data_IF_516752902666
#
_entry.id   IF_516752902666
#
_cell.length_a   1.000
_cell.length_b   1.000
_cell.length_c   1.000
_cell.angle_alpha   90.00
_cell.angle_beta   90.00
_cell.angle_gamma   90.00
#
_symmetry.space_group_name_H-M   'P 1'
#
loop_
_entity.id
_entity.type
_entity.pdbx_description
1 polymer ?
#
# COMPACT_ATOMS: atom_id res chain seq x y z
N UNK A 1 31.83 34.18 21.45
CA UNK A 1 30.71 34.45 19.97
C UNK A 1 31.19 33.26 18.89
N UNK A 2 30.42 32.19 18.80
CA UNK A 2 28.98 31.21 18.43
C UNK A 2 29.11 29.97 18.18
N UNK A 3 28.70 29.29 19.04
CA UNK A 3 28.51 27.77 18.67
C UNK A 3 27.21 27.96 17.98
N UNK A 4 27.96 27.05 16.55
CA UNK A 4 26.79 26.85 15.60
C UNK A 4 25.69 26.15 16.22
N UNK A 5 24.32 26.26 15.96
CA UNK A 5 23.00 26.41 16.30
C UNK A 5 23.07 24.86 15.71
N UNK A 6 21.88 24.19 16.16
CA UNK A 6 21.56 22.80 15.65
C UNK A 6 21.43 22.83 14.48
N UNK A 7 21.65 22.24 13.23
CA UNK A 7 21.28 21.60 11.68
C UNK A 7 20.19 21.69 11.88
N UNK A 8 19.03 21.92 11.31
CA UNK A 8 17.74 21.60 10.72
C UNK A 8 18.33 19.98 10.56
N UNK A 9 18.01 19.37 11.35
CA UNK A 9 17.39 17.37 10.83
C UNK A 9 16.96 17.50 9.26
N UNK A 10 17.39 17.78 8.08
CA UNK A 10 16.96 16.95 7.31
C UNK A 10 15.62 16.20 7.52
N UNK A 11 14.39 16.61 7.03
CA UNK A 11 12.71 16.11 7.51
C UNK A 11 12.84 14.46 7.12
N UNK A 12 13.41 13.72 8.11
CA UNK A 12 13.49 12.48 8.57
C UNK A 12 12.75 11.24 7.84
N UNK A 13 11.69 11.51 6.94
CA UNK A 13 10.43 10.62 6.65
C UNK A 13 11.11 10.09 5.63
N UNK A 14 10.20 8.27 5.53
CA UNK A 14 10.58 7.55 4.25
C UNK A 14 10.59 8.08 3.28
N UNK A 15 11.34 7.66 2.45
CA UNK A 15 11.48 7.56 0.44
C UNK A 15 10.47 6.92 0.66
N UNK A 16 9.93 6.75 -0.48
CA UNK A 16 8.44 5.95 -1.27
C UNK A 16 9.14 4.87 -2.16
N UNK A 17 9.42 3.59 -1.09
CA UNK A 17 10.25 2.59 -1.89
C UNK A 17 9.20 1.55 -2.66
N UNK A 18 10.00 0.99 -4.02
CA UNK A 18 9.42 0.38 -5.10
C UNK A 18 9.68 -1.29 -4.57
N UNK A 19 8.74 -1.73 -5.18
CA UNK A 19 8.91 -3.56 -4.94
C UNK A 19 8.51 -3.96 -5.97
N UNK A 20 9.65 -5.14 -6.46
CA UNK A 20 9.49 -6.05 -7.31
C UNK A 20 8.13 -7.07 -6.87
N UNK A 21 7.25 -7.62 -7.14
CA UNK A 21 5.91 -8.58 -6.52
C UNK A 21 5.55 -10.07 -7.98
N UNK A 22 6.79 -9.97 -8.51
CA UNK A 22 6.39 -11.35 -9.34
C UNK A 22 6.13 -10.48 -10.97
N UNK A 23 5.21 -10.62 -11.56
CA UNK A 23 4.57 -10.21 -12.84
C UNK A 23 4.02 -8.91 -12.54
N UNK A 24 4.07 -8.28 -11.20
CA UNK A 24 3.48 -7.10 -10.89
C UNK A 24 4.58 -6.09 -10.73
N UNK A 25 4.46 -4.82 -10.20
CA UNK A 25 4.96 -3.98 -9.47
C UNK A 25 4.97 -2.99 -8.71
N UNK A 26 5.29 -2.62 -7.51
CA UNK A 26 4.45 -1.88 -6.94
C UNK A 26 5.83 -0.51 -6.25
N UNK A 27 4.84 0.91 -6.72
CA UNK A 27 5.30 1.94 -6.68
C UNK A 27 4.62 2.82 -5.91
N UNK A 28 4.87 4.06 -5.49
CA UNK A 28 4.03 5.35 -5.02
C UNK A 28 3.12 5.40 -6.52
N UNK A 29 2.31 6.41 -5.56
CA UNK A 29 0.92 6.69 -6.99
C UNK A 29 1.34 7.90 -7.08
N UNK A 30 1.14 8.15 -8.79
CA UNK A 30 1.20 9.34 -9.57
C UNK A 30 0.44 9.77 -10.29
N UNK A 31 0.42 11.11 -10.48
CA UNK A 31 -0.12 12.24 -11.19
C UNK A 31 0.54 13.29 -11.68
N UNK A 32 1.01 12.80 -12.78
CA UNK A 32 1.68 13.77 -13.67
C UNK A 32 1.58 13.38 -15.21
N UNK A 33 2.19 13.77 -16.53
CA UNK A 33 2.25 13.95 -17.66
C UNK A 33 2.65 12.37 -18.48
N UNK A 34 3.49 11.43 -17.23
CA UNK A 34 3.94 10.07 -17.77
C UNK A 34 2.87 9.28 -17.37
N UNK A 35 2.41 9.44 -16.35
CA UNK A 35 1.32 8.34 -15.35
C UNK A 35 0.84 9.16 -14.58
N UNK A 36 -0.92 8.60 -14.64
CA UNK A 36 -1.89 9.23 -14.21
C UNK A 36 -2.74 7.84 -13.74
N UNK A 37 -2.54 7.47 -12.00
CA UNK A 37 -2.88 6.58 -11.62
C UNK A 37 -4.32 7.26 -10.91
N UNK A 38 -4.70 8.39 -11.30
CA UNK A 38 -6.25 9.04 -10.95
C UNK A 38 -7.17 8.44 -11.67
N UNK A 39 -7.27 7.86 -12.60
CA UNK A 39 -8.22 6.78 -13.85
C UNK A 39 -8.27 5.57 -12.77
N UNK A 40 -7.20 4.68 -12.69
CA UNK A 40 -7.58 3.32 -11.52
C UNK A 40 -8.38 3.61 -10.51
N UNK A 41 -8.12 4.68 -9.18
CA UNK A 41 -8.81 5.13 -8.43
C UNK A 41 -9.86 5.32 -8.63
N UNK A 42 -10.70 5.87 -10.00
CA UNK A 42 -12.25 6.42 -10.02
C UNK A 42 -12.35 5.45 -10.82
N UNK A 43 -12.35 4.49 -11.49
CA UNK A 43 -12.37 3.47 -12.19
C UNK A 43 -12.72 2.41 -11.42
N UNK A 44 -11.42 2.27 -10.50
CA UNK A 44 -11.76 1.23 -9.38
C UNK A 44 -13.33 1.55 -8.16
N UNK A 45 -13.49 2.36 -8.40
CA UNK A 45 -14.17 2.91 -7.46
C UNK A 45 -13.73 3.32 -6.11
N UNK A 46 -12.71 3.75 -5.78
CA UNK A 46 -11.82 3.66 -4.56
C UNK A 46 -12.42 5.36 -3.82
N UNK A 47 -12.55 6.02 -5.29
CA UNK A 47 -13.22 7.77 -5.07
C UNK A 47 -14.07 8.54 -5.80
N UNK A 48 -14.50 9.24 -5.60
CA UNK A 48 -15.93 9.44 -6.46
C UNK A 48 -15.44 10.19 -8.07
N UNK A 49 -14.54 10.66 -8.04
CA UNK A 49 -13.74 11.45 -9.05
C UNK A 49 -12.38 11.70 -9.05
N UNK A 50 -11.80 12.77 -10.12
CA UNK A 50 -10.37 12.74 -10.26
C UNK A 50 -9.71 13.90 -9.54
N UNK A 51 -10.65 15.11 -8.30
CA UNK A 51 -10.44 15.67 -8.02
C UNK A 51 -10.26 15.05 -5.73
N UNK A 52 -10.97 14.32 -5.93
CA UNK A 52 -10.91 12.77 -5.00
C UNK A 52 -9.52 12.11 -5.17
N UNK A 53 -9.42 11.52 -6.40
CA UNK A 53 -7.92 10.81 -6.65
C UNK A 53 -6.83 11.56 -6.62
N UNK A 54 -6.77 12.92 -6.90
CA UNK A 54 -5.58 13.70 -6.61
C UNK A 54 -5.62 14.24 -5.13
N UNK A 55 -6.46 14.26 -4.18
CA UNK A 55 -6.70 14.24 -2.62
C UNK A 55 -5.98 12.82 -2.33
N UNK A 56 -6.04 12.27 -2.54
CA UNK A 56 -6.05 10.48 -1.95
C UNK A 56 -4.47 10.64 -2.55
N UNK A 57 -3.67 10.67 -3.71
CA UNK A 57 -2.74 10.77 -3.91
C UNK A 57 -2.21 11.89 -3.25
N UNK A 58 -1.84 13.02 -2.66
CA UNK A 58 -1.64 14.07 -2.37
C UNK A 58 -1.55 13.63 -0.57
N UNK A 59 -2.40 12.74 -0.13
CA UNK A 59 -2.60 12.45 1.26
C UNK A 59 -1.60 10.61 1.15
N UNK A 60 -1.48 10.00 0.46
CA UNK A 60 -0.61 9.06 0.66
C UNK A 60 1.03 9.44 0.24
N UNK A 61 0.95 10.73 -0.35
CA UNK A 61 2.84 11.41 -0.49
C UNK A 61 2.65 11.61 0.81
N UNK A 62 1.86 12.73 1.66
CA UNK A 62 2.26 13.14 3.08
C UNK A 62 2.13 11.17 4.20
N UNK A 63 1.37 10.77 4.09
CA UNK A 63 1.85 9.61 5.13
C UNK A 63 3.28 9.09 4.52
N UNK A 64 3.57 9.36 3.09
CA UNK A 64 4.96 8.61 3.60
C UNK A 64 5.99 9.52 3.98
N UNK A 65 6.26 10.78 4.26
CA UNK A 65 6.86 11.82 4.36
C UNK A 65 7.24 11.84 6.23
N UNK A 66 6.31 11.61 6.61
CA UNK A 66 5.23 11.65 8.13
C UNK A 66 5.59 9.86 8.82
N UNK A 67 6.18 9.26 8.11
CA UNK A 67 6.00 7.83 8.13
C UNK A 67 4.91 7.47 9.38
N UNK A 68 3.89 7.61 8.57
CA UNK A 68 2.16 7.13 8.87
C UNK A 68 1.81 5.65 8.18
N UNK A 69 2.41 5.69 7.07
CA UNK A 69 1.69 4.53 5.71
C UNK A 69 2.36 4.94 5.03
N UNK A 70 2.99 3.26 4.25
CA UNK A 70 3.57 3.04 3.31
C UNK A 70 2.55 2.47 1.87
N UNK A 71 2.16 3.26 0.68
CA UNK A 71 1.28 3.20 0.08
C UNK A 71 1.77 3.08 -1.17
N UNK A 72 1.12 1.76 -1.94
CA UNK A 72 1.72 1.68 -3.05
C UNK A 72 0.48 1.45 -4.35
N UNK A 73 0.93 2.31 -5.42
CA UNK A 73 0.15 1.24 -6.71
C UNK A 73 0.43 0.22 -6.81
N UNK A 74 -0.26 -0.68 -7.33
CA UNK A 74 0.19 -2.35 -7.72
C UNK A 74 -0.44 -2.05 -9.15
N UNK A 75 1.23 -1.99 -9.65
CA UNK A 75 0.91 -1.89 -11.47
C UNK A 75 1.03 -3.16 -12.24
N UNK A 76 0.64 -3.54 -13.69
CA UNK A 76 1.43 -4.60 -14.51
C UNK A 76 3.01 -4.33 -14.43
N UNK A 77 3.62 -5.15 -14.65
CA UNK A 77 4.76 -5.00 -15.15
C UNK A 77 5.39 -4.81 -16.44
N UNK A 78 4.62 -4.87 -17.47
CA UNK A 78 4.91 -4.68 -18.83
C UNK A 78 4.04 -3.06 -19.17
N UNK A 79 3.04 -2.88 -18.63
CA UNK A 79 2.73 -1.58 -19.08
C UNK A 79 2.89 -0.46 -17.87
N UNK A 80 3.29 -0.80 -17.11
CA UNK A 80 3.21 0.51 -15.48
C UNK A 80 1.63 0.77 -15.40
N UNK A 81 0.26 0.10 -16.25
CA UNK A 81 -0.80 0.75 -15.58
C UNK A 81 -1.04 0.02 -14.08
N UNK A 82 -1.29 0.96 -13.13
CA UNK A 82 -1.96 0.66 -12.23
C UNK A 82 -3.51 -0.06 -12.12
N UNK A 83 -3.42 -1.14 -11.35
CA UNK A 83 -4.78 -2.17 -11.53
C UNK A 83 -5.55 -2.45 -9.90
N UNK A 84 -4.38 -1.73 -8.88
CA UNK A 84 -4.99 -1.87 -7.87
C UNK A 84 -4.12 -0.78 -6.86
N UNK A 85 -3.88 -1.21 -5.59
CA UNK A 85 -3.73 -0.58 -4.41
C UNK A 85 -3.04 -1.68 -3.20
N UNK A 86 -1.73 -1.18 -2.63
CA UNK A 86 -1.86 -1.85 -1.42
C UNK A 86 -1.17 -0.94 0.14
N UNK A 87 -1.28 -1.30 0.82
CA UNK A 87 -1.06 0.20 1.37
C UNK A 87 -0.94 -0.80 3.10
N UNK A 88 0.54 -0.66 3.75
CA UNK A 88 0.78 -0.69 5.13
C UNK A 88 0.97 0.17 6.45
N UNK A 89 0.28 0.54 7.19
CA UNK A 89 0.12 2.02 8.40
C UNK A 89 1.40 0.84 9.13
N UNK A 90 1.98 1.79 9.88
CA UNK A 90 3.08 1.92 10.83
C UNK A 90 2.60 0.85 11.89
N UNK A 91 1.58 1.15 11.97
CA UNK A 91 0.42 0.37 13.45
C UNK A 91 0.28 -1.12 12.83
N UNK A 92 1.05 -1.61 11.55
CA UNK A 92 1.08 -2.84 10.87
C UNK A 92 -0.77 -3.28 10.41
N UNK A 93 -1.56 -1.93 10.25
CA UNK A 93 -2.74 -2.13 9.46
C UNK A 93 -2.67 -2.39 8.11
N UNK A 94 -2.66 -3.24 7.37
CA UNK A 94 -2.74 -3.65 5.52
C UNK A 94 -4.05 -3.53 5.56
N UNK A 95 -4.02 -2.96 4.07
CA UNK A 95 -5.43 -2.69 3.00
C UNK A 95 -4.92 -2.84 1.88
N UNK A 96 -5.88 -3.22 1.36
CA UNK A 96 -5.30 -4.46 -0.13
C UNK A 96 -6.66 -3.96 -1.08
N UNK A 97 -6.69 -3.81 -2.24
CA UNK A 97 -8.07 -3.57 -3.27
C UNK A 97 -7.54 -3.92 -4.82
N UNK A 98 -8.41 -4.54 -5.89
CA UNK A 98 -7.96 -4.64 -6.94
C UNK A 98 -9.07 -4.11 -7.85
N UNK A 99 -8.89 -3.14 -9.05
CA UNK A 99 -9.81 -2.73 -9.41
C UNK A 99 -10.45 -3.88 -10.47
N UNK A 100 -12.37 -3.65 -10.16
CA UNK A 100 -13.01 -4.71 -10.86
C UNK A 100 -12.63 -5.97 -11.94
N UNK A 101 -12.05 -5.24 -13.01
CA UNK A 101 -11.76 -5.89 -14.04
C UNK A 101 -10.35 -6.71 -13.99
N UNK A 102 -9.70 -6.82 -13.09
CA UNK A 102 -8.32 -7.14 -12.86
C UNK A 102 -8.54 -8.04 -11.64
N UNK A 103 -9.79 -8.13 -10.76
CA UNK A 103 -9.98 -9.33 -9.64
C UNK A 103 -10.09 -10.92 -10.03
N UNK A 104 -10.09 -12.27 -9.19
CA UNK A 104 -9.88 -13.38 -9.51
C UNK A 104 -8.38 -13.53 -9.91
N UNK A 105 -7.50 -12.40 -10.70
CA UNK A 105 -6.07 -12.88 -11.15
C UNK A 105 -5.22 -13.09 -10.22
N UNK A 106 -4.83 -13.08 -9.15
CA UNK A 106 -4.12 -13.38 -7.54
C UNK A 106 -3.53 -12.24 -7.69
N UNK A 107 -3.80 -10.96 -8.66
CA UNK A 107 -2.93 -9.72 -8.07
C UNK A 107 -2.56 -9.18 -6.22
N UNK A 108 -4.04 -9.61 -6.11
CA UNK A 108 -3.77 -8.71 -4.38
C UNK A 108 -2.90 -10.13 -3.33
N UNK A 109 -3.09 -11.15 -3.78
CA UNK A 109 -2.20 -11.93 -3.20
C UNK A 109 -0.75 -11.86 -3.28
N UNK A 110 -0.10 -11.64 -4.59
CA UNK A 110 0.86 -11.08 -4.60
C UNK A 110 1.64 -9.82 -4.59
N UNK A 111 0.31 -9.55 -4.62
CA UNK A 111 0.89 -7.48 -3.85
C UNK A 111 1.00 -7.63 -2.42
N UNK A 112 -0.02 -8.29 -1.16
CA UNK A 112 -0.02 -8.32 -0.23
C UNK A 112 1.30 -9.31 0.37
N UNK A 113 1.93 -9.97 -0.64
CA UNK A 113 2.51 -11.42 -0.18
C UNK A 113 4.07 -10.30 -0.13
N UNK A 114 4.31 -9.52 -1.13
CA UNK A 114 5.53 -8.80 -1.49
C UNK A 114 5.71 -7.79 0.02
N UNK A 115 4.22 -7.15 0.41
CA UNK A 115 4.28 -5.95 1.08
C UNK A 115 4.36 -6.73 2.77
N UNK A 116 3.85 -7.62 2.90
CA UNK A 116 4.51 -8.54 3.92
C UNK A 116 5.83 -9.10 4.22
N UNK A 117 6.60 -8.92 3.67
CA UNK A 117 8.09 -9.38 3.34
C UNK A 117 8.54 -7.84 3.97
N UNK A 118 8.10 -6.94 2.95
CA UNK A 118 8.84 -5.20 3.67
C UNK A 118 8.37 -5.10 4.92
N UNK A 119 7.06 -5.45 5.23
CA UNK A 119 6.72 -4.70 6.86
C UNK A 119 7.40 -5.56 7.86
N UNK A 120 7.43 -7.12 7.71
CA UNK A 120 8.81 -8.17 8.54
C UNK A 120 9.97 -8.07 8.03
N UNK A 121 10.15 -7.21 7.28
CA UNK A 121 11.75 -7.70 6.99
C UNK A 121 12.41 -6.36 7.17
N UNK A 122 11.86 -5.22 6.35
CA UNK A 122 12.37 -3.53 6.70
C UNK A 122 11.58 -3.10 7.46
N UNK A 123 10.51 -2.98 7.64
CA UNK A 123 10.07 -2.28 9.11
C UNK A 123 10.20 -2.83 10.07
N UNK A 124 10.25 -4.16 10.66
CA UNK A 124 10.19 -5.22 11.75
C UNK A 124 9.05 -5.24 12.32
N UNK A 125 8.18 -5.13 11.61
CA UNK A 125 6.61 -4.63 12.74
C UNK A 125 6.76 -6.94 13.12
N UNK A 126 5.67 -6.35 14.33
CA UNK A 126 5.95 -7.76 15.16
C UNK A 126 4.34 -8.52 14.82
N UNK A 127 3.88 -7.62 13.93
CA UNK A 127 2.30 -7.96 13.80
C UNK A 127 2.26 -7.35 13.10
N UNK A 128 1.27 -8.10 11.54
CA UNK A 128 0.40 -7.56 10.65
C UNK A 128 -0.97 -7.78 10.76
N UNK A 129 -1.54 -6.60 10.35
CA UNK A 129 -3.31 -7.24 10.73
C UNK A 129 -4.07 -6.50 9.55
N UNK A 130 -5.50 -7.48 9.13
CA UNK A 130 -6.25 -6.55 8.10
C UNK A 130 -7.41 -7.22 8.44
N UNK A 131 -8.50 -6.18 7.91
CA UNK A 131 -9.63 -6.42 8.02
C UNK A 131 -10.86 -7.29 6.81
N UNK A 132 -10.61 -8.15 6.34
CA UNK A 132 -11.26 -8.59 5.00
C UNK A 132 -13.10 -8.82 5.31
N UNK A 133 -13.53 -7.83 4.28
CA UNK A 133 -14.89 -7.62 4.46
C UNK A 133 -15.71 -8.69 3.54
N UNK A 134 -15.00 -9.53 2.33
CA UNK A 134 -16.04 -9.89 1.79
C UNK A 134 -15.13 -11.64 1.65
N UNK A 135 -15.85 -12.29 1.16
CA UNK A 135 -15.12 -13.95 0.94
C UNK A 135 -13.68 -14.04 0.47
N UNK A 136 -13.73 -13.27 -0.59
CA UNK A 136 -12.95 -12.91 -1.08
C UNK A 136 -11.37 -12.16 -0.92
N UNK A 137 -11.37 -11.20 -0.10
CA UNK A 137 -10.50 -10.56 0.68
C UNK A 137 -10.45 -11.61 1.84
N UNK A 138 -10.63 -12.75 2.36
CA UNK A 138 -10.76 -13.61 3.42
C UNK A 138 -10.08 -15.07 2.71
N UNK A 139 -10.13 -15.47 1.74
CA UNK A 139 -9.24 -15.89 0.43
C UNK A 139 -7.95 -15.96 0.43
N UNK A 140 -7.59 -14.14 -0.23
CA UNK A 140 -6.63 -13.85 -0.01
C UNK A 140 -5.85 -13.38 1.42
N UNK A 141 -6.40 -13.24 2.37
CA UNK A 141 -5.79 -13.18 4.10
C UNK A 141 -5.10 -14.27 4.26
N UNK A 142 -6.12 -15.58 3.99
CA UNK A 142 -5.58 -17.08 4.32
C UNK A 142 -4.48 -17.56 3.53
N UNK A 143 -4.15 -17.10 1.90
CA UNK A 143 -3.08 -17.62 1.33
C UNK A 143 -1.86 -16.95 1.78
N UNK A 144 -2.23 -15.29 2.52
CA UNK A 144 -0.91 -14.82 2.36
C UNK A 144 -0.41 -14.76 3.88
N UNK A 145 -1.19 -16.23 4.97
CA UNK A 145 -0.68 -16.65 6.22
C UNK A 145 -1.25 -16.13 7.28
N UNK A 146 -2.92 -14.88 7.16
CA UNK A 146 -3.29 -14.22 8.08
C UNK A 146 -4.09 -15.52 8.52
N UNK A 147 -4.75 -15.13 9.66
CA UNK A 147 -5.19 -16.28 10.68
C UNK A 147 -6.34 -15.38 10.95
N UNK A 148 -7.62 -15.32 11.85
CA UNK A 148 -8.69 -14.78 12.63
C UNK A 148 -7.98 -14.15 13.77
N UNK A 149 -7.81 -13.21 13.84
CA UNK A 149 -7.71 -12.81 15.59
C UNK A 149 -8.75 -12.65 16.46
N UNK A 150 -8.36 -12.48 17.60
CA UNK A 150 -9.71 -12.32 19.16
C UNK A 150 -10.08 -11.21 18.57
N UNK A 151 -10.21 -10.31 18.18
CA UNK A 151 -11.21 -9.17 17.42
C UNK A 151 -12.04 -9.82 16.39
N UNK A 152 -13.33 -9.81 16.65
CA UNK A 152 -13.94 -10.28 15.52
C UNK A 152 -13.60 -9.20 14.02
N UNK A 153 -13.37 -10.25 12.86
CA UNK A 153 -13.46 -9.35 11.49
C UNK A 153 -11.48 -9.37 11.38
N UNK A 154 -11.17 -9.24 12.58
CA UNK A 154 -9.79 -8.80 12.33
C UNK A 154 -8.75 -10.16 11.92
N UNK A 155 -8.11 -10.30 10.88
CA UNK A 155 -7.33 -10.87 10.77
C UNK A 155 -5.54 -10.85 10.90
N UNK A 156 -4.74 -11.71 11.85
CA UNK A 156 -3.62 -11.06 12.29
C UNK A 156 -2.48 -11.57 11.64
N UNK A 157 -1.59 -11.34 11.42
CA UNK A 157 -0.17 -12.34 11.00
C UNK A 157 0.87 -11.81 12.23
N UNK A 158 1.54 -12.79 12.35
CA UNK A 158 2.77 -12.58 13.14
C UNK A 158 4.44 -12.79 12.57
N UNK A 159 5.05 -11.62 12.72
CA UNK A 159 6.77 -12.49 12.24
C UNK A 159 7.08 -13.99 11.91
#
# INVERSE_FOLDING_TARGET
MGVPGPGALASGGMEPVEINAGEFYLRQLRADDRVDDRVALVGGGLVADMAAASAHIAERDREWADDERCTWAVCEQLTGTAVGEVALAMTGELTCWTTPDHRGRGIATHATSAVLRFGFGFLELPAITCAPTDEAGRRVAGRCGFSPGARPGVWTRLR
#
